data_IF_731582811235
#
_entry.id   IF_731582811235
#
_cell.length_a   1.000
_cell.length_b   1.000
_cell.length_c   1.000
_cell.angle_alpha   90.00
_cell.angle_beta   90.00
_cell.angle_gamma   90.00
#
_symmetry.space_group_name_H-M   'P 1'
#
loop_
_entity.id
_entity.type
_entity.pdbx_description
1 polymer ?
#
# COMPACT_ATOMS: atom_id res chain seq x y z
N UNK A 1 -19.19 -3.17 -5.14
CA UNK A 1 -19.21 -4.18 -5.51
C UNK A 1 -19.41 -5.34 -4.95
N UNK A 2 -19.20 -6.60 -4.46
CA UNK A 2 -18.38 -7.00 -3.35
C UNK A 2 -16.81 -7.21 -3.58
N UNK A 3 -15.90 -6.66 -2.65
CA UNK A 3 -14.24 -6.84 -2.90
C UNK A 3 -14.22 -8.15 -3.04
N UNK A 4 -15.01 -9.20 -2.72
CA UNK A 4 -13.98 -10.52 -2.52
C UNK A 4 -14.64 -11.02 -4.37
N UNK A 5 -15.40 -10.23 -4.89
CA UNK A 5 -15.82 -10.92 -6.11
C UNK A 5 -15.01 -10.44 -7.17
N UNK A 6 -14.77 -9.18 -6.84
CA UNK A 6 -13.69 -8.20 -7.28
C UNK A 6 -12.14 -8.90 -7.50
N UNK A 7 -12.04 -9.74 -6.57
CA UNK A 7 -10.82 -10.66 -6.20
C UNK A 7 -10.62 -11.98 -6.99
N UNK A 8 -11.78 -12.31 -6.52
CA UNK A 8 -12.20 -13.56 -7.24
C UNK A 8 -11.79 -13.68 -9.11
N UNK A 9 -12.48 -12.73 -9.73
CA UNK A 9 -12.34 -12.50 -11.30
C UNK A 9 -10.61 -12.51 -11.62
N UNK A 10 -10.07 -11.65 -10.72
CA UNK A 10 -8.19 -11.82 -11.16
C UNK A 10 -7.90 -12.88 -10.76
N UNK A 11 -8.48 -13.94 -10.17
CA UNK A 11 -7.57 -15.52 -10.52
C UNK A 11 -7.73 -16.15 -11.83
N UNK A 12 -8.25 -15.51 -12.71
CA UNK A 12 -8.14 -15.72 -14.58
C UNK A 12 -6.81 -15.77 -14.51
N UNK A 13 -6.45 -16.65 -15.55
CA UNK A 13 -5.08 -16.47 -16.30
C UNK A 13 -4.54 -15.71 -17.04
N UNK A 14 -5.27 -15.16 -17.50
CA UNK A 14 -4.52 -13.67 -18.16
C UNK A 14 -3.85 -12.81 -17.36
N UNK A 15 -3.99 -12.71 -15.75
CA UNK A 15 -3.48 -11.66 -15.45
C UNK A 15 -2.17 -12.45 -14.57
N UNK A 16 -1.04 -11.96 -15.13
CA UNK A 16 0.01 -12.75 -15.45
C UNK A 16 1.24 -12.42 -14.03
N UNK A 17 0.87 -10.90 -13.19
CA UNK A 17 1.87 -10.82 -12.59
C UNK A 17 1.40 -10.28 -11.37
N UNK A 18 1.58 -11.29 -10.17
CA UNK A 18 1.12 -10.97 -8.95
C UNK A 18 1.92 -9.95 -8.22
N UNK A 19 1.30 -8.61 -7.67
CA UNK A 19 1.48 -7.69 -7.04
C UNK A 19 0.95 -8.02 -5.49
N UNK A 20 1.92 -7.50 -4.28
CA UNK A 20 1.03 -7.42 -2.89
C UNK A 20 0.32 -5.82 -2.95
N UNK A 21 -0.47 -5.96 -2.86
CA UNK A 21 -1.65 -4.87 -2.46
C UNK A 21 -1.80 -4.63 -0.92
N UNK A 22 -1.22 -3.72 -0.14
CA UNK A 22 -1.10 -3.79 1.28
C UNK A 22 -2.22 -2.55 1.62
N UNK A 23 -3.12 -2.77 2.32
CA UNK A 23 -4.20 -1.86 2.92
C UNK A 23 -4.73 -2.42 4.51
N UNK A 24 -5.08 -1.23 5.51
CA UNK A 24 -6.07 -1.76 6.56
C UNK A 24 -7.29 -1.82 5.54
N UNK A 25 -8.06 -2.58 6.38
CA UNK A 25 -9.87 -3.07 5.79
C UNK A 25 -10.66 -1.98 5.75
N UNK A 26 -10.79 -1.39 4.35
CA UNK A 26 -11.62 0.30 4.76
C UNK A 26 -12.98 0.38 6.15
N UNK A 27 -13.02 1.47 6.97
CA UNK A 27 -14.03 1.24 7.76
C UNK A 27 -15.19 2.50 6.94
N UNK A 28 -15.05 2.61 5.72
CA UNK A 28 -16.01 3.90 5.48
C UNK A 28 -16.30 3.82 3.96
N UNK A 29 -16.89 4.82 3.24
CA UNK A 29 -17.18 4.88 1.59
C UNK A 29 -16.43 5.30 1.06
N UNK A 30 -15.83 6.02 1.67
CA UNK A 30 -14.56 6.79 0.73
C UNK A 30 -13.06 5.77 0.51
N UNK A 31 -12.99 5.15 1.67
CA UNK A 31 -11.71 4.42 1.50
C UNK A 31 -12.16 3.37 0.72
N UNK A 32 -13.63 2.52 0.69
CA UNK A 32 -13.91 1.81 -0.11
C UNK A 32 -13.89 2.19 -1.19
N UNK A 33 -14.12 2.94 -1.98
CA UNK A 33 -14.12 3.62 -3.34
C UNK A 33 -12.94 3.81 -3.43
N UNK A 34 -12.61 4.32 -2.86
CA UNK A 34 -10.42 4.59 -3.33
C UNK A 34 -10.16 3.43 -3.46
N UNK A 35 -10.12 2.52 -2.67
CA UNK A 35 -9.18 0.78 -3.07
C UNK A 35 -10.28 0.00 -3.96
N UNK A 36 -11.78 0.42 -4.29
CA UNK A 36 -11.86 -0.27 -5.53
C UNK A 36 -11.01 0.33 -6.34
N UNK A 37 -11.12 1.79 -6.79
CA UNK A 37 -10.78 2.24 -7.96
C UNK A 37 -9.36 1.85 -7.80
N UNK A 38 -8.53 1.63 -6.62
CA UNK A 38 -7.01 1.32 -7.12
C UNK A 38 -7.19 -0.06 -7.80
N UNK A 39 -7.90 -1.00 -7.27
CA UNK A 39 -8.26 -2.25 -7.60
C UNK A 39 -8.34 -2.48 -9.30
N UNK A 40 -9.41 -1.42 -9.64
CA UNK A 40 -9.93 -1.17 -11.24
C UNK A 40 -8.59 -0.93 -11.89
N UNK A 41 -7.38 0.12 -11.79
CA UNK A 41 -6.53 0.58 -12.40
C UNK A 41 -5.36 -0.58 -12.42
N UNK A 42 -5.01 -1.13 -11.03
CA UNK A 42 -4.40 -2.53 -11.56
C UNK A 42 -4.83 -3.32 -12.75
N UNK A 43 -5.70 -3.68 -12.45
CA UNK A 43 -6.31 -4.92 -12.97
C UNK A 43 -6.38 -4.19 -14.83
N UNK A 44 -6.86 -3.10 -14.82
CA UNK A 44 -6.75 -2.27 -16.44
C UNK A 44 -5.25 -2.74 -16.90
N UNK A 45 -4.47 -2.93 -16.16
CA UNK A 45 -3.23 -2.94 -16.48
C UNK A 45 -2.36 -4.37 -16.50
N UNK A 46 -3.66 -5.22 -16.59
CA UNK A 46 -3.36 -6.92 -16.73
C UNK A 46 -2.46 -7.58 -15.72
N UNK A 47 -2.29 -6.71 -14.28
CA UNK A 47 -1.63 -6.87 -13.26
C UNK A 47 -2.57 -7.67 -12.04
N UNK A 48 -2.30 -8.14 -11.07
CA UNK A 48 -3.12 -9.33 -10.70
C UNK A 48 -2.56 -9.07 -9.13
N UNK A 49 -3.64 -8.01 -8.12
CA UNK A 49 -3.42 -7.42 -6.74
C UNK A 49 -3.79 -8.68 -5.59
N UNK A 50 -2.92 -8.80 -4.92
CA UNK A 50 -2.93 -9.90 -4.11
C UNK A 50 -2.78 -9.48 -2.42
N UNK A 51 -3.85 -10.14 -1.72
CA UNK A 51 -4.03 -9.54 -0.41
C UNK A 51 -4.10 -10.59 0.90
N UNK A 52 -3.56 -10.56 1.80
CA UNK A 52 -3.98 -11.90 2.65
C UNK A 52 -5.22 -11.77 3.17
N UNK A 53 -5.98 -12.95 3.53
CA UNK A 53 -6.56 -13.00 4.05
C UNK A 53 -8.08 -12.64 3.00
N UNK A 54 -7.80 -11.86 1.66
CA UNK A 54 -8.94 -12.10 1.21
C UNK A 54 -8.70 -13.07 -0.90
N UNK A 55 -7.34 -12.61 -1.19
CA UNK A 55 -6.82 -13.46 -2.38
C UNK A 55 -6.59 -14.57 -2.35
N UNK A 56 -5.57 -14.88 -0.79
CA UNK A 56 -4.73 -15.55 -0.30
C UNK A 56 -5.05 -15.87 1.35
N UNK A 57 -5.15 -17.57 1.43
CA UNK A 57 -5.39 -17.55 2.78
C UNK A 57 -4.13 -18.73 3.22
N UNK A 58 -3.32 -18.19 4.18
CA UNK A 58 -2.07 -18.92 4.76
C UNK A 58 -2.46 -19.20 6.25
N UNK A 59 -1.95 -20.85 6.60
CA UNK A 59 -2.47 -21.34 7.94
C UNK A 59 -1.28 -21.05 9.02
N UNK A 60 -0.21 -20.35 8.17
CA UNK A 60 0.88 -19.95 9.31
C UNK A 60 0.24 -18.63 10.20
N UNK A 61 1.50 -18.41 10.89
CA UNK A 61 1.07 -16.99 11.59
C UNK A 61 0.98 -15.65 10.31
N UNK A 62 0.52 -14.69 11.19
CA UNK A 62 0.42 -13.57 9.66
C UNK A 62 1.60 -13.14 9.67
N UNK A 63 2.57 -12.94 9.87
CA UNK A 63 3.77 -12.14 9.58
C UNK A 63 4.50 -13.03 8.48
N UNK A 64 4.83 -14.86 8.99
CA UNK A 64 5.17 -15.71 8.42
C UNK A 64 4.18 -15.98 6.99
N UNK A 65 3.16 -15.51 7.06
CA UNK A 65 2.14 -15.63 5.86
C UNK A 65 2.65 -14.69 4.57
N UNK A 66 2.77 -12.96 5.65
CA UNK A 66 3.17 -11.73 4.47
C UNK A 66 4.47 -12.20 3.95
N UNK A 67 5.40 -12.80 4.79
CA UNK A 67 6.82 -13.20 4.75
C UNK A 67 6.53 -13.72 2.66
N UNK A 68 5.69 -15.18 3.02
CA UNK A 68 5.51 -15.83 2.03
C UNK A 68 5.03 -15.44 0.79
N UNK A 69 4.07 -13.90 0.92
CA UNK A 69 3.71 -13.22 0.26
C UNK A 69 4.46 -12.74 -0.92
N UNK A 70 5.47 -11.91 -0.39
CA UNK A 70 6.52 -11.30 -0.69
C UNK A 70 7.29 -11.83 -1.59
N UNK A 71 7.70 -13.28 -1.62
CA UNK A 71 8.31 -14.13 -1.82
C UNK A 71 7.69 -14.63 -3.79
N UNK A 72 6.21 -14.40 -3.73
CA UNK A 72 5.41 -15.19 -4.94
C UNK A 72 4.35 -13.56 -5.22
N UNK A 73 5.47 -12.70 -5.34
CA UNK A 73 4.76 -11.19 -5.36
C UNK A 73 5.89 -10.52 -6.37
N UNK A 74 5.59 -9.68 -7.31
CA UNK A 74 6.79 -8.57 -8.22
C UNK A 74 6.79 -7.14 -8.00
N UNK A 75 5.97 -6.72 -6.77
CA UNK A 75 5.68 -5.29 -6.85
C UNK A 75 5.03 -5.43 -5.40
N UNK A 76 4.72 -4.07 -4.51
CA UNK A 76 3.77 -3.69 -3.94
C UNK A 76 3.28 -2.61 -4.45
N UNK A 77 1.64 -2.11 -3.78
CA UNK A 77 1.13 -1.02 -3.42
C UNK A 77 0.61 -0.91 -2.54
N UNK A 78 1.31 -0.09 -1.24
CA UNK A 78 0.79 0.20 -0.34
C UNK A 78 -0.41 1.58 0.30
N UNK A 79 -1.47 0.82 0.83
CA UNK A 79 -2.48 2.20 0.81
C UNK A 79 -2.56 2.32 2.27
N UNK A 80 -1.89 3.94 3.03
CA UNK A 80 -1.88 3.85 4.27
C UNK A 80 -3.00 4.85 4.85
N UNK A 81 -4.37 4.26 4.72
CA UNK A 81 -5.69 4.97 5.62
C UNK A 81 -5.41 5.15 7.12
N UNK A 82 -6.16 6.33 7.09
CA UNK A 82 -6.47 6.61 8.46
C UNK A 82 -7.11 5.51 8.90
N UNK A 83 -6.59 5.27 10.67
CA UNK A 83 -6.98 4.31 11.24
C UNK A 83 -7.50 4.42 12.89
N UNK A 84 -6.79 5.18 13.47
CA UNK A 84 -7.12 5.37 15.10
C UNK A 84 -6.53 6.60 14.69
N UNK A 85 -7.68 7.63 15.07
CA UNK A 85 -7.74 9.03 15.59
C UNK A 85 -6.88 8.93 17.19
N UNK A 86 -5.78 9.80 17.39
CA UNK A 86 -5.02 9.96 18.47
C UNK A 86 -5.18 11.76 18.44
N UNK A 87 -6.17 12.09 19.72
CA UNK A 87 -6.53 13.15 20.23
C UNK A 87 -5.18 14.08 21.07
N UNK A 88 -4.13 13.06 21.69
CA UNK A 88 -3.50 13.61 22.34
C UNK A 88 -2.29 12.67 22.64
N UNK A 89 -1.13 12.74 21.82
CA UNK A 89 0.10 11.37 22.38
C UNK A 89 0.76 12.38 23.20
N UNK A 90 1.63 11.60 24.37
CA UNK A 90 3.11 12.36 25.06
C UNK A 90 4.46 11.54 24.44
N UNK A 91 5.19 12.04 23.74
CA UNK A 91 6.60 11.03 23.23
C UNK A 91 7.03 11.68 24.40
N UNK A 92 8.07 10.62 24.40
CA UNK A 92 9.04 10.68 26.00
C UNK A 92 8.42 10.92 27.24
N UNK A 93 7.60 10.45 27.65
CA UNK A 93 7.42 11.44 28.83
C UNK A 93 8.16 11.54 30.01
N UNK A 94 8.38 13.30 30.82
CA UNK A 94 9.19 12.42 31.69
C UNK A 94 10.65 13.03 31.41
N UNK A 95 11.04 13.49 29.97
CA UNK A 95 12.06 14.08 29.20
C UNK A 95 12.42 14.91 29.26
N UNK A 96 13.97 15.43 29.01
CA UNK A 96 13.98 16.83 28.39
C UNK A 96 13.46 16.91 26.84
N UNK A 97 13.33 15.56 26.00
CA UNK A 97 12.94 15.98 24.84
C UNK A 97 11.36 15.17 24.60
N UNK A 98 10.43 15.38 26.01
CA UNK A 98 8.71 15.45 26.10
C UNK A 98 8.33 15.98 24.89
N UNK A 99 7.85 15.48 24.01
CA UNK A 99 6.64 16.08 23.23
C UNK A 99 4.88 16.25 22.92
N UNK A 100 4.42 17.16 22.70
CA UNK A 100 2.92 16.78 22.48
C UNK A 100 2.46 17.22 21.74
N UNK A 101 1.92 15.64 21.04
CA UNK A 101 1.51 15.80 19.17
C UNK A 101 -0.17 15.53 19.86
N UNK A 102 -1.26 16.66 18.89
CA UNK A 102 -2.30 16.17 19.04
C UNK A 102 -3.08 16.17 17.64
N UNK A 103 -4.25 15.74 17.73
CA UNK A 103 -5.01 15.43 16.31
C UNK A 103 -4.66 14.80 15.28
N UNK A 104 -3.81 14.04 15.59
CA UNK A 104 -3.59 13.44 14.19
C UNK A 104 -4.21 12.17 13.84
N UNK A 105 -4.13 11.24 12.91
CA UNK A 105 -4.04 10.03 12.77
C UNK A 105 -3.18 8.82 12.72
N UNK A 106 -2.99 7.68 12.88
CA UNK A 106 -2.56 6.59 12.46
C UNK A 106 -2.66 5.70 11.61
N UNK A 107 -2.06 5.12 10.59
CA UNK A 107 -2.16 3.77 10.07
C UNK A 107 -2.01 2.56 11.27
N UNK A 108 -2.59 1.63 9.93
CA UNK A 108 -2.19 0.10 10.49
C UNK A 108 -0.53 -0.28 10.64
N UNK A 109 0.08 -0.46 11.85
CA UNK A 109 1.40 -1.17 11.95
C UNK A 109 1.74 -2.12 11.17
N UNK A 110 0.92 -2.94 10.86
CA UNK A 110 1.36 -3.69 9.62
C UNK A 110 1.53 -3.60 8.44
N UNK A 111 1.09 -2.21 7.72
CA UNK A 111 1.66 -1.22 6.77
C UNK A 111 3.11 -1.16 7.05
N UNK A 112 3.56 -0.90 7.65
CA UNK A 112 5.05 -0.57 8.19
C UNK A 112 5.75 -1.48 8.23
N UNK A 113 5.46 -2.88 8.52
CA UNK A 113 6.36 -4.12 8.53
C UNK A 113 6.02 -4.69 6.80
N UNK A 114 4.71 -4.87 6.17
CA UNK A 114 4.67 -5.45 5.15
C UNK A 114 5.56 -4.36 3.66
N UNK A 115 5.80 -2.64 4.39
CA UNK A 115 6.18 -1.71 3.56
C UNK A 115 7.83 -2.40 3.55
N UNK A 116 7.91 -2.45 4.75
CA UNK A 116 9.46 -2.84 5.23
C UNK A 116 10.74 -4.28 4.53
N UNK A 117 9.08 -5.06 4.69
CA UNK A 117 9.73 -6.22 3.91
C UNK A 117 9.56 -6.03 2.72
N UNK A 118 9.17 -5.39 2.03
CA UNK A 118 8.84 -4.85 0.33
C UNK A 118 10.26 -4.07 -0.14
N UNK A 119 10.79 -3.51 0.74
CA UNK A 119 12.04 -2.80 0.92
C UNK A 119 12.87 -3.77 0.64
N UNK A 120 13.05 -4.80 2.02
CA UNK A 120 14.08 -6.06 1.97
C UNK A 120 14.06 -6.72 0.57
N UNK A 121 13.13 -7.09 -0.18
CA UNK A 121 12.57 -7.84 -1.02
C UNK A 121 13.29 -7.11 -2.57
N UNK A 122 13.41 -5.67 -2.69
CA UNK A 122 14.33 -4.99 -3.41
C UNK A 122 13.12 -4.64 -4.79
N UNK A 123 11.82 -5.21 -4.74
CA UNK A 123 11.23 -5.08 -6.12
C UNK A 123 10.36 -3.92 -5.68
N UNK A 124 9.68 -3.40 -7.07
CA UNK A 124 9.06 -1.99 -7.07
C UNK A 124 7.90 -1.86 -6.20
N UNK A 125 7.88 -0.10 -5.04
CA UNK A 125 6.93 -0.17 -4.11
C UNK A 125 6.64 0.82 -4.60
N UNK A 126 4.82 1.09 -4.51
CA UNK A 126 4.30 2.56 -4.35
C UNK A 126 3.84 2.55 -2.59
N UNK A 127 3.99 3.61 -2.45
CA UNK A 127 3.24 4.21 -1.13
C UNK A 127 2.37 5.32 -1.41
N UNK A 128 0.81 5.31 -1.11
CA UNK A 128 -0.26 6.15 -1.16
C UNK A 128 -0.65 6.00 0.79
N UNK A 129 -1.00 7.53 0.87
CA UNK A 129 -0.90 8.41 2.29
C UNK A 129 -2.03 8.85 2.54
N UNK A 130 -2.99 9.05 3.57
CA UNK A 130 -4.66 9.39 3.61
C UNK A 130 -4.03 10.47 4.14
N UNK A 131 -4.37 11.88 3.55
CA UNK A 131 -4.19 12.97 4.85
C UNK A 131 -4.19 13.09 6.03
N UNK A 132 -3.72 13.71 6.97
CA UNK A 132 -3.90 13.89 8.23
C UNK A 132 -3.75 12.06 8.85
N UNK A 133 -2.87 11.15 8.34
CA UNK A 133 -1.80 10.27 8.79
C UNK A 133 -0.63 10.78 9.03
N UNK A 134 0.33 10.78 10.49
CA UNK A 134 1.21 11.25 10.60
C UNK A 134 2.15 10.42 10.52
N UNK A 135 2.97 11.09 9.31
CA UNK A 135 3.93 10.49 8.56
C UNK A 135 5.32 10.72 9.46
N UNK A 136 5.49 11.49 10.29
CA UNK A 136 6.57 12.33 11.12
C UNK A 136 7.37 11.59 12.65
N UNK A 137 8.42 11.84 12.46
CA UNK A 137 8.82 11.32 14.04
C UNK A 137 8.92 10.45 14.80
N UNK A 138 7.84 9.95 15.98
CA UNK A 138 8.00 8.55 16.08
C UNK A 138 6.70 7.57 15.78
N UNK A 139 5.78 8.48 14.57
CA UNK A 139 4.79 7.29 14.14
C UNK A 139 5.38 7.20 12.69
N UNK A 140 6.28 8.18 12.26
CA UNK A 140 6.17 8.20 10.64
C UNK A 140 6.91 6.47 9.93
N UNK A 141 7.74 6.33 10.94
CA UNK A 141 8.65 4.77 10.82
C UNK A 141 9.00 5.43 9.03
N UNK A 142 8.54 3.88 7.98
CA UNK A 142 9.08 3.93 6.62
C UNK A 142 8.28 5.04 6.28
N UNK A 143 6.88 5.69 6.77
CA UNK A 143 6.28 6.55 6.02
C UNK A 143 6.80 7.96 5.94
N UNK A 144 8.02 8.28 6.95
CA UNK A 144 8.91 9.23 7.05
C UNK A 144 9.22 9.89 5.88
N UNK A 145 9.23 11.12 5.75
CA UNK A 145 10.37 11.37 4.27
C UNK A 145 10.97 11.44 4.41
N UNK A 146 12.11 10.60 3.63
CA UNK A 146 13.34 10.60 3.40
C UNK A 146 13.91 9.22 3.86
N UNK A 147 13.01 8.65 4.94
CA UNK A 147 13.66 7.41 5.70
C UNK A 147 13.39 6.00 4.51
N UNK A 148 12.92 6.25 3.31
CA UNK A 148 13.03 5.10 2.43
C UNK A 148 13.22 6.23 0.89
N UNK A 149 13.96 5.25 0.08
CA UNK A 149 14.16 6.03 -1.53
C UNK A 149 12.40 6.11 -1.98
N UNK A 150 11.99 5.96 -1.74
CA UNK A 150 10.59 5.82 -2.43
C UNK A 150 9.96 6.96 -2.21
N UNK A 151 8.92 7.69 -3.51
CA UNK A 151 8.24 8.77 -2.91
C UNK A 151 6.68 8.21 -2.64
N UNK A 152 6.35 8.81 -1.65
CA UNK A 152 5.02 8.75 -0.62
C UNK A 152 3.89 9.87 -1.59
N UNK A 153 3.19 9.37 -1.92
CA UNK A 153 2.05 10.09 -2.58
C UNK A 153 0.57 10.35 -1.60
N UNK A 154 0.79 11.50 -0.97
CA UNK A 154 -0.37 12.09 -0.17
C UNK A 154 -1.95 12.02 -1.48
N UNK A 155 -2.69 11.91 -0.64
CA UNK A 155 -4.33 11.67 -1.36
C UNK A 155 -5.23 12.09 -0.13
N UNK A 156 -6.27 12.95 -0.17
CA UNK A 156 -7.40 13.06 0.15
C UNK A 156 -8.55 12.58 -0.23
N UNK A 157 -9.41 12.14 0.95
CA UNK A 157 -10.76 11.36 1.21
C UNK A 157 -11.55 12.33 1.73
N UNK A 158 -12.04 13.74 0.80
CA UNK A 158 -12.98 14.65 1.57
C UNK A 158 -14.07 14.09 1.29
N UNK A 159 -14.41 13.84 -0.06
CA UNK A 159 -15.20 13.17 -0.80
C UNK A 159 -15.04 12.61 -2.04
N UNK A 160 -16.39 12.68 -3.01
CA UNK A 160 -16.13 11.30 -3.69
C UNK A 160 -15.20 12.13 -5.23
N UNK A 161 -15.27 13.46 -5.21
CA UNK A 161 -14.77 14.31 -6.31
C UNK A 161 -12.90 14.17 -6.22
N UNK A 162 -13.05 14.33 -4.99
CA UNK A 162 -11.27 14.49 -4.12
C UNK A 162 -10.89 13.13 -4.78
N UNK A 163 -11.85 11.90 -4.56
CA UNK A 163 -10.77 10.89 -5.91
C UNK A 163 -10.98 10.34 -6.40
N UNK A 164 -12.09 11.24 -7.82
CA UNK A 164 -12.04 11.24 -9.21
C UNK A 164 -10.80 12.26 -9.48
N UNK A 165 -10.56 13.07 -9.04
CA UNK A 165 -10.00 14.36 -9.22
C UNK A 165 -8.45 13.72 -9.01
N UNK A 166 -8.31 12.61 -7.98
CA UNK A 166 -6.91 12.35 -7.86
C UNK A 166 -6.22 11.55 -9.17
N UNK A 167 -7.42 10.24 -9.18
CA UNK A 167 -7.29 9.44 -10.19
C UNK A 167 -7.04 10.08 -11.71
N UNK A 168 -7.39 11.30 -11.72
CA UNK A 168 -7.43 11.93 -12.65
C UNK A 168 -6.73 12.91 -13.48
N UNK A 169 -5.64 12.99 -12.38
CA UNK A 169 -4.19 13.65 -12.40
C UNK A 169 -3.45 13.23 -13.08
N UNK A 170 -2.51 14.12 -13.78
CA UNK A 170 -1.37 13.55 -14.69
C UNK A 170 -0.48 13.22 -13.83
N UNK A 171 -0.18 13.44 -12.63
CA UNK A 171 0.73 12.89 -11.12
C UNK A 171 0.25 11.87 -11.19
N UNK A 172 -1.07 11.55 -10.78
CA UNK A 172 -1.24 9.71 -10.52
C UNK A 172 -0.83 9.18 -11.44
N UNK A 173 -1.94 9.22 -12.81
CA UNK A 173 -0.86 8.47 -14.35
C UNK A 173 0.11 8.24 -14.30
N UNK A 174 1.15 9.04 -14.69
CA UNK A 174 2.55 8.85 -14.89
C UNK A 174 3.05 8.34 -13.73
N UNK A 175 3.02 8.41 -12.52
CA UNK A 175 3.40 7.50 -11.28
C UNK A 175 3.08 6.31 -10.99
N UNK A 176 1.90 6.07 -11.66
CA UNK A 176 1.51 4.73 -11.67
C UNK A 176 1.73 4.07 -12.81
N UNK A 177 1.76 4.59 -13.85
CA UNK A 177 2.36 3.75 -15.24
C UNK A 177 3.66 3.65 -15.05
N UNK A 178 4.75 4.45 -14.35
CA UNK A 178 6.09 4.00 -13.80
C UNK A 178 6.15 3.18 -13.27
N UNK A 179 5.52 2.70 -11.86
CA UNK A 179 5.61 1.39 -11.17
C UNK A 179 4.87 0.34 -11.74
N UNK A 180 4.13 0.49 -12.80
CA UNK A 180 3.43 -0.58 -13.52
C UNK A 180 5.04 -0.92 -14.27
N UNK A 181 5.42 -0.55 -15.07
CA UNK A 181 6.30 -0.41 -15.82
C UNK A 181 7.48 -1.05 -15.24
N UNK A 182 7.93 -0.75 -14.39
CA UNK A 182 8.98 -1.32 -12.91
C UNK A 182 8.76 -2.44 -12.70
N UNK A 183 7.43 -2.84 -12.24
CA UNK A 183 6.52 -4.30 -11.46
C UNK A 183 7.09 -5.37 -12.66
N UNK A 184 6.59 -4.38 -14.40
CA UNK A 184 7.29 -5.74 -15.14
C UNK A 184 8.52 -5.89 -15.75
N UNK A 185 9.19 -4.93 -15.30
CA UNK A 185 11.01 -4.87 -15.55
C UNK A 185 11.43 -5.98 -14.64
N UNK A 186 10.59 -5.57 -13.18
CA UNK A 186 11.23 -6.69 -11.81
C UNK A 186 10.87 -8.25 -12.29
N UNK A 187 9.41 -8.03 -12.68
CA UNK A 187 9.09 -10.19 -13.06
C UNK A 187 9.85 -10.52 -14.24
N UNK A 188 10.09 -9.58 -15.30
CA UNK A 188 10.81 -9.83 -16.58
C UNK A 188 12.52 -10.46 -15.89
N UNK A 189 12.82 -10.08 -14.87
CA UNK A 189 14.10 -10.08 -14.47
C UNK A 189 13.93 -11.69 -13.78
N UNK A 190 13.17 -11.77 -12.61
CA UNK A 190 13.24 -13.05 -12.03
C UNK A 190 12.92 -14.25 -12.71
N UNK A 191 11.92 -13.95 -13.85
CA UNK A 191 11.13 -15.06 -14.68
C UNK A 191 11.45 -15.75 -15.87
N UNK A 192 12.41 -14.57 -16.81
CA UNK A 192 13.44 -15.01 -18.01
C UNK A 192 14.55 -15.65 -17.63
N UNK A 193 13.93 -17.30 -18.34
CA UNK A 193 15.21 -18.17 -17.95
C UNK A 193 16.39 -17.97 -18.26
N UNK A 194 17.57 -17.33 -18.76
CA UNK A 194 18.77 -16.61 -18.71
C UNK A 194 19.46 -15.40 -18.24
N UNK A 195 19.68 -15.12 -17.50
CA UNK A 195 21.26 -15.13 -16.99
C UNK A 195 21.66 -15.75 -15.89
N UNK A 196 22.03 -17.41 -15.83
CA UNK A 196 22.71 -17.37 -14.92
C UNK A 196 24.06 -18.08 -15.60
#
# INVERSE_FOLDING_TARGET
>A
MNISAIIEESSNPLYKIPVFLSYAVPYNSLQTKFLETIINKIKCQLIFPRTLGRSDQYTETPIISIKRMMLSNYGCLATAFKRAYIPTAIVKPNSQQEQIINNFWTTSPYLQIEIAMSIQRGFPLMILVEDGVNTDGVFGGVLQQGATPYNIINFSLSDYESIENFFESVFWRETFLDWVGKVRGFYSKETDPMIQ
#
